data_IF_758325415311
#
_entry.id   IF_758325415311
#
_cell.length_a   1.000
_cell.length_b   1.000
_cell.length_c   1.000
_cell.angle_alpha   90.00
_cell.angle_beta   90.00
_cell.angle_gamma   90.00
#
_symmetry.space_group_name_H-M   'P 1'
#
loop_
_entity.id
_entity.type
_entity.pdbx_description
1 polymer ?
#
# COMPACT_ATOMS: atom_id res chain seq x y z
N UNK A 1 -34.93 -32.49 15.11
CA UNK A 1 -35.59 -30.36 15.47
C UNK A 1 -34.08 -30.04 15.10
N UNK A 2 -33.95 -29.38 13.94
CA UNK A 2 -32.99 -29.18 13.04
C UNK A 2 -32.85 -27.31 12.77
N UNK A 3 -32.09 -26.44 14.11
CA UNK A 3 -31.72 -25.44 14.16
C UNK A 3 -31.31 -24.85 12.99
N UNK A 4 -31.55 -24.21 12.20
CA UNK A 4 -31.06 -23.23 11.12
C UNK A 4 -30.08 -21.94 11.28
N UNK A 5 -28.86 -21.92 11.69
CA UNK A 5 -29.02 -20.59 12.28
C UNK A 5 -28.60 -19.78 11.15
N UNK A 6 -29.17 -18.78 10.97
CA UNK A 6 -29.52 -17.78 9.70
C UNK A 6 -28.33 -16.75 10.21
N UNK A 7 -26.97 -16.55 9.42
CA UNK A 7 -26.02 -15.94 9.40
C UNK A 7 -26.92 -14.40 8.76
N UNK A 8 -27.14 -13.64 9.55
CA UNK A 8 -27.70 -11.91 9.06
C UNK A 8 -26.02 -11.50 8.75
N UNK A 9 -25.73 -11.89 7.34
CA UNK A 9 -25.01 -10.49 6.69
C UNK A 9 -25.21 -9.50 6.40
N UNK A 10 -25.57 -7.94 7.62
CA UNK A 10 -25.43 -6.82 7.81
C UNK A 10 -24.75 -6.20 6.21
N UNK A 11 -25.21 -5.82 5.37
CA UNK A 11 -24.69 -5.05 4.51
C UNK A 11 -24.99 -3.47 4.95
N UNK A 12 -23.70 -3.20 5.20
CA UNK A 12 -22.54 -1.76 5.91
C UNK A 12 -22.60 -1.51 4.42
N UNK A 13 -22.78 -0.33 3.98
CA UNK A 13 -22.25 0.62 2.86
C UNK A 13 -20.91 1.01 3.17
N UNK A 14 -20.59 0.38 2.17
CA UNK A 14 -18.95 0.41 1.98
C UNK A 14 -18.53 2.00 1.44
N UNK A 15 -18.27 2.92 1.92
CA UNK A 15 -17.54 4.37 0.81
C UNK A 15 -16.31 4.09 0.86
N UNK A 16 -16.08 4.74 0.09
CA UNK A 16 -14.66 4.83 -0.98
C UNK A 16 -13.50 5.85 -0.85
N UNK A 17 -12.02 5.29 -1.62
CA UNK A 17 -11.20 5.82 -0.84
C UNK A 17 -9.60 5.63 -1.88
N UNK A 18 -8.81 6.55 -2.29
CA UNK A 18 -7.62 7.38 -2.74
C UNK A 18 -6.31 6.57 -1.86
N UNK A 19 -5.22 6.18 -2.78
CA UNK A 19 -3.74 5.91 -2.62
C UNK A 19 -2.98 6.26 -1.70
N UNK A 20 -2.73 5.45 -0.74
CA UNK A 20 -1.48 6.08 0.16
C UNK A 20 -0.73 6.14 0.20
N UNK A 21 0.26 6.43 1.09
CA UNK A 21 2.25 5.98 0.98
C UNK A 21 2.35 5.43 2.05
N UNK A 22 1.29 4.67 2.82
CA UNK A 22 1.54 3.71 3.39
C UNK A 22 1.44 2.45 2.71
N UNK A 23 1.08 2.20 1.46
CA UNK A 23 1.11 1.13 0.56
C UNK A 23 2.56 0.49 0.01
N UNK A 24 3.42 1.81 0.17
CA UNK A 24 4.79 0.92 0.68
C UNK A 24 5.38 0.66 1.38
N UNK A 25 5.29 1.04 2.47
CA UNK A 25 5.11 0.39 3.88
C UNK A 25 4.91 -0.84 4.19
N UNK A 26 4.11 -1.25 3.60
CA UNK A 26 3.04 -2.73 2.99
C UNK A 26 3.83 -3.70 2.60
N UNK A 27 4.69 -3.09 0.93
CA UNK A 27 5.73 -4.03 0.24
C UNK A 27 6.74 -4.28 0.93
N UNK A 28 7.14 -3.36 1.57
CA UNK A 28 8.67 -3.43 2.62
C UNK A 28 8.21 -4.71 3.72
N UNK A 29 7.12 -4.64 4.30
CA UNK A 29 6.88 -5.72 5.15
C UNK A 29 6.27 -7.08 4.59
N UNK A 30 5.88 -7.12 3.44
CA UNK A 30 5.78 -8.61 2.73
C UNK A 30 7.13 -8.80 2.04
N UNK A 31 8.44 -7.77 2.12
CA UNK A 31 9.15 -8.58 1.30
C UNK A 31 10.25 -8.97 2.26
N UNK A 32 10.26 -8.99 3.67
CA UNK A 32 11.26 -9.17 4.51
C UNK A 32 11.04 -10.64 4.75
N UNK A 33 10.20 -11.80 4.28
CA UNK A 33 10.29 -13.06 4.18
C UNK A 33 10.21 -13.40 5.99
N UNK A 34 10.33 -14.89 6.42
CA UNK A 34 10.24 -15.39 7.83
C UNK A 34 11.84 -15.82 7.83
N UNK A 35 12.70 -14.77 8.61
CA UNK A 35 14.09 -14.67 9.15
C UNK A 35 15.20 -14.74 10.24
N UNK A 36 15.62 -15.57 10.30
CA UNK A 36 16.88 -15.83 11.34
C UNK A 36 17.29 -14.14 12.38
N UNK A 37 17.93 -14.58 13.51
CA UNK A 37 18.28 -13.32 14.06
C UNK A 37 19.58 -12.75 13.06
N UNK A 38 19.79 -11.51 13.30
CA UNK A 38 20.45 -11.07 12.65
C UNK A 38 20.41 -9.73 11.57
N UNK A 39 21.32 -8.83 10.72
CA UNK A 39 20.81 -7.67 10.24
C UNK A 39 20.08 -8.42 8.96
N UNK A 40 19.59 -7.53 8.56
CA UNK A 40 19.05 -7.48 7.19
C UNK A 40 18.65 -6.18 6.59
N UNK A 41 18.79 -6.16 5.22
CA UNK A 41 18.17 -4.66 4.80
C UNK A 41 17.56 -5.13 3.28
N UNK A 42 16.47 -4.07 2.63
CA UNK A 42 16.38 -4.17 1.15
C UNK A 42 15.60 -3.14 0.42
N UNK A 43 14.64 -3.18 -0.63
CA UNK A 43 14.31 -2.78 -1.12
C UNK A 43 12.78 -3.36 -1.65
N UNK A 44 11.90 -2.52 -2.01
CA UNK A 44 10.78 -2.88 -2.22
C UNK A 44 10.38 -1.41 -3.34
N UNK A 45 9.45 -1.93 -4.68
CA UNK A 45 9.49 -1.12 -5.34
C UNK A 45 7.63 -1.10 -5.51
N UNK A 46 6.95 0.12 -5.96
CA UNK A 46 5.30 -0.19 -6.35
C UNK A 46 5.66 1.15 -7.20
N UNK A 47 5.26 0.21 -8.42
CA UNK A 47 5.10 1.34 -9.68
C UNK A 47 3.35 1.34 -9.65
N UNK A 48 2.88 2.43 -9.54
CA UNK A 48 0.81 2.62 -9.87
C UNK A 48 1.25 3.28 -10.92
N UNK A 49 -0.10 2.88 -12.12
CA UNK A 49 -0.22 3.89 -13.40
C UNK A 49 -1.55 4.19 -13.22
N UNK A 50 -1.90 5.29 -13.40
CA UNK A 50 -3.35 5.84 -13.04
C UNK A 50 -4.04 6.59 -14.43
N UNK A 51 -4.85 6.20 -15.16
CA UNK A 51 -5.28 6.70 -16.60
C UNK A 51 -6.75 7.00 -16.85
N UNK A 52 -7.63 5.85 -15.96
CA UNK A 52 -8.64 5.83 -16.02
C UNK A 52 -9.18 6.70 -14.92
N UNK A 53 -10.60 8.13 -15.48
CA UNK A 53 -11.70 8.81 -14.86
C UNK A 53 -12.56 8.49 -14.90
N UNK A 54 -12.70 8.41 -12.97
CA UNK A 54 -14.00 8.23 -12.56
C UNK A 54 -14.71 8.98 -11.43
N UNK A 55 -16.37 8.97 -11.81
CA UNK A 55 -17.08 10.06 -10.74
C UNK A 55 -17.77 9.03 -9.72
N UNK A 56 -17.45 9.06 -8.86
CA UNK A 56 -18.56 8.24 -7.97
C UNK A 56 -18.45 6.24 -8.27
N UNK A 57 -17.29 6.06 -8.94
CA UNK A 57 -16.99 4.54 -9.44
C UNK A 57 -17.60 4.17 -10.74
N UNK A 58 -17.97 5.52 -11.39
CA UNK A 58 -18.07 5.33 -12.77
C UNK A 58 -17.46 5.99 -13.70
N UNK A 59 -16.76 5.14 -14.56
CA UNK A 59 -15.63 5.68 -15.80
C UNK A 59 -16.34 6.19 -16.52
N UNK A 60 -15.64 7.87 -16.55
CA UNK A 60 -16.07 9.31 -17.57
C UNK A 60 -14.90 9.37 -18.11
N UNK A 61 -15.31 9.99 -19.59
CA UNK A 61 -14.27 10.17 -20.24
C UNK A 61 -13.12 11.41 -19.85
N UNK A 62 -11.80 11.29 -20.31
CA UNK A 62 -10.79 11.77 -20.18
C UNK A 62 -10.06 12.07 -21.19
N UNK A 63 -11.08 13.54 -21.93
CA UNK A 63 -10.47 14.17 -22.92
C UNK A 63 -9.14 14.96 -23.13
N UNK A 64 -8.68 15.05 -21.72
CA UNK A 64 -7.54 15.92 -21.52
C UNK A 64 -6.55 14.89 -21.44
N UNK A 65 -6.44 13.44 -21.24
CA UNK A 65 -5.19 12.51 -21.20
C UNK A 65 -4.95 12.49 -19.82
N UNK A 66 -5.59 12.78 -18.70
CA UNK A 66 -4.54 13.59 -17.59
C UNK A 66 -4.56 11.71 -16.88
N UNK A 67 -3.21 11.54 -16.39
CA UNK A 67 -2.54 10.78 -15.65
C UNK A 67 -1.41 10.93 -14.91
N UNK A 68 -1.67 9.64 -14.55
CA UNK A 68 -0.68 10.18 -12.64
C UNK A 68 -0.08 8.96 -12.73
N UNK A 69 1.30 8.74 -12.89
CA UNK A 69 2.23 7.50 -12.67
C UNK A 69 3.07 8.03 -11.29
N UNK A 70 2.56 6.62 -10.49
CA UNK A 70 3.86 6.67 -8.93
C UNK A 70 4.95 5.83 -8.86
N UNK A 71 5.50 6.20 -9.09
CA UNK A 71 6.92 5.01 -8.23
C UNK A 71 7.25 5.40 -6.99
N UNK A 72 7.15 4.49 -6.00
CA UNK A 72 7.77 4.36 -4.55
C UNK A 72 8.39 3.12 -4.06
N UNK A 73 9.68 3.44 -4.36
CA UNK A 73 10.55 2.37 -3.77
C UNK A 73 11.12 2.60 -2.21
N UNK A 74 10.99 2.03 -1.44
CA UNK A 74 11.16 1.88 0.09
C UNK A 74 12.14 0.91 0.25
N UNK A 75 13.57 1.77 0.66
CA UNK A 75 14.85 1.12 1.15
C UNK A 75 14.60 0.60 2.70
N UNK A 76 14.97 0.07 2.69
CA UNK A 76 14.15 -0.65 4.83
C UNK A 76 15.88 -1.51 4.96
N UNK A 77 15.82 -1.56 6.11
CA UNK A 77 17.04 -1.94 7.01
C UNK A 77 16.27 -2.45 8.38
N UNK A 78 17.05 -3.38 8.76
CA UNK A 78 16.69 -3.61 9.96
C UNK A 78 17.25 -4.89 10.92
N UNK A 79 16.96 -5.62 12.09
CA UNK A 79 17.67 -6.59 13.01
C UNK A 79 16.46 -6.79 13.69
N UNK A 80 16.74 -7.90 13.31
CA UNK A 80 15.88 -9.61 14.67
C UNK A 80 17.18 -9.54 15.70
N UNK A 81 16.43 -9.22 16.99
CA UNK A 81 17.39 -9.45 17.74
C UNK A 81 17.42 -10.92 18.45
N UNK A 82 16.12 -11.42 18.10
CA UNK A 82 16.08 -13.08 17.74
C UNK A 82 15.12 -13.65 16.81
N UNK A 83 14.46 -14.90 17.60
CA UNK A 83 13.62 -15.49 16.39
C UNK A 83 12.06 -14.93 16.26
N UNK A 84 12.24 -13.91 17.47
CA UNK A 84 10.62 -13.52 17.40
C UNK A 84 10.62 -12.14 17.49
N UNK A 85 11.68 -11.19 17.79
CA UNK A 85 11.49 -9.97 17.62
C UNK A 85 12.54 -9.58 16.81
N UNK A 86 11.94 -8.39 16.08
CA UNK A 86 12.57 -7.44 15.22
C UNK A 86 12.14 -5.92 15.68
N UNK A 87 13.01 -5.49 14.52
CA UNK A 87 12.82 -4.10 14.38
C UNK A 87 13.44 -3.29 12.99
N UNK A 88 12.91 -2.45 12.37
CA UNK A 88 12.47 -2.02 11.03
C UNK A 88 12.85 -0.51 10.61
N UNK A 89 13.45 -0.19 9.85
CA UNK A 89 13.68 1.30 9.32
C UNK A 89 13.33 1.42 8.04
N UNK A 90 12.18 1.93 7.44
CA UNK A 90 11.41 2.40 6.10
C UNK A 90 12.07 3.87 5.61
N UNK A 91 12.43 3.82 4.41
CA UNK A 91 12.94 5.41 4.12
C UNK A 91 12.28 5.14 2.63
N UNK A 92 11.33 5.85 2.26
CA UNK A 92 10.59 5.43 1.07
C UNK A 92 11.15 7.13 0.31
N UNK A 93 11.37 6.57 -1.14
CA UNK A 93 12.24 7.64 -1.93
C UNK A 93 10.60 7.65 -3.42
N UNK A 94 10.35 8.73 -3.28
CA UNK A 94 9.46 8.87 -4.26
C UNK A 94 9.34 9.66 -5.53
N UNK A 95 8.75 9.10 -6.31
CA UNK A 95 8.81 9.41 -7.77
C UNK A 95 7.59 9.49 -8.54
N UNK A 96 6.57 10.86 -8.61
CA UNK A 96 5.71 11.35 -9.53
C UNK A 96 5.64 11.87 -10.90
N UNK A 97 5.26 11.34 -11.77
CA UNK A 97 4.99 12.15 -12.72
C UNK A 97 3.28 12.34 -13.26
N UNK A 98 3.03 13.56 -13.87
CA UNK A 98 1.55 13.50 -13.81
C UNK A 98 1.31 14.68 -15.29
N UNK A 99 -0.11 14.75 -15.22
CA UNK A 99 -0.57 15.45 -16.83
C UNK A 99 -2.31 15.43 -16.16
N UNK A 100 -2.55 16.80 -15.60
CA UNK A 100 -3.91 17.35 -14.90
C UNK A 100 -4.21 18.43 -16.10
N UNK A 101 -5.91 18.54 -16.07
CA UNK A 101 -6.33 19.91 -16.00
C UNK A 101 -5.72 21.10 -15.02
N UNK A 102 -4.92 22.65 -15.44
CA UNK A 102 -5.47 23.29 -14.65
C UNK A 102 -6.92 24.10 -14.82
N UNK A 103 -6.83 24.98 -13.66
CA UNK A 103 -7.56 25.81 -13.06
C UNK A 103 -8.20 26.68 -14.29
N UNK A 104 -7.69 26.89 -15.36
CA UNK A 104 -8.02 27.76 -16.44
C UNK A 104 -8.50 26.98 -17.62
N UNK A 105 -8.38 25.79 -17.24
CA UNK A 105 -8.75 25.21 -18.81
C UNK A 105 -7.65 24.95 -19.49
N UNK A 106 -6.40 24.66 -19.19
CA UNK A 106 -5.22 24.53 -19.88
C UNK A 106 -4.79 22.76 -18.97
N UNK A 107 -3.69 22.52 -19.96
CA UNK A 107 -3.06 21.44 -18.82
C UNK A 107 -1.88 21.94 -18.79
N UNK A 108 -1.35 21.04 -17.16
CA UNK A 108 -0.28 21.54 -16.65
C UNK A 108 0.46 19.68 -16.38
N UNK A 109 1.67 19.62 -17.01
CA UNK A 109 2.60 18.63 -16.58
C UNK A 109 3.46 18.92 -15.41
N UNK A 110 3.67 17.51 -14.86
CA UNK A 110 5.16 17.91 -13.58
C UNK A 110 5.15 16.55 -13.05
N UNK A 111 6.29 16.61 -12.51
CA UNK A 111 7.32 15.68 -11.75
C UNK A 111 7.32 15.89 -10.22
N UNK A 112 7.19 14.98 -9.45
CA UNK A 112 7.42 15.47 -7.94
C UNK A 112 8.48 14.37 -7.53
N UNK A 113 9.04 14.35 -7.13
CA UNK A 113 10.25 13.62 -6.48
C UNK A 113 11.18 13.76 -4.96
N UNK A 114 11.27 13.20 -4.33
CA UNK A 114 11.84 13.37 -3.18
C UNK A 114 11.51 12.10 -1.90
N UNK A 115 12.34 11.99 -0.65
CA UNK A 115 11.84 11.50 0.23
C UNK A 115 10.54 11.95 0.74
N UNK A 116 10.07 10.76 0.95
CA UNK A 116 8.52 10.55 1.83
C UNK A 116 9.00 10.13 2.98
N UNK A 117 7.95 9.75 4.00
CA UNK A 117 7.79 9.96 5.37
C UNK A 117 8.38 8.50 5.71
N UNK A 118 9.29 8.47 6.60
CA UNK A 118 10.11 7.76 7.39
C UNK A 118 9.39 6.37 8.28
N UNK A 119 9.08 5.85 8.74
CA UNK A 119 9.00 4.52 9.31
C UNK A 119 9.56 3.49 10.12
N UNK A 120 9.09 3.59 11.45
CA UNK A 120 9.94 2.77 12.32
C UNK A 120 9.14 1.63 12.93
N UNK A 121 9.29 0.22 12.21
CA UNK A 121 8.51 -0.68 13.00
C UNK A 121 9.03 -1.25 13.67
N UNK A 122 8.23 -2.03 14.63
CA UNK A 122 8.72 -2.89 15.65
C UNK A 122 7.64 -4.23 15.21
N UNK A 123 8.35 -5.80 15.00
CA UNK A 123 7.72 -6.63 14.63
C UNK A 123 7.75 -8.15 15.99
N UNK A 124 6.82 -8.59 16.47
CA UNK A 124 6.96 -9.90 17.14
C UNK A 124 6.26 -10.87 16.64
N UNK A 125 6.64 -12.53 16.67
CA UNK A 125 6.33 -13.39 16.19
C UNK A 125 5.66 -14.21 17.23
N UNK A 126 4.06 -13.78 16.91
CA UNK A 126 3.31 -14.28 18.07
C UNK A 126 2.82 -16.11 18.27
N UNK A 127 3.25 -16.46 16.87
CA UNK A 127 3.17 -17.77 17.10
C UNK A 127 4.22 -18.86 15.46
N UNK A 128 4.52 -19.66 15.61
CA UNK A 128 5.28 -20.25 14.79
C UNK A 128 5.74 -21.87 15.22
N UNK A 129 5.24 -22.52 14.32
CA UNK A 129 5.32 -24.51 14.14
C UNK A 129 5.95 -24.26 12.49
N UNK A 130 7.07 -25.33 12.92
CA UNK A 130 7.95 -25.42 11.72
C UNK A 130 7.35 -26.98 12.27
N UNK A 131 7.64 -28.20 10.72
CA UNK A 131 7.53 -28.90 10.22
C UNK A 131 7.99 -29.26 8.77
N UNK A 132 8.77 -30.58 9.01
CA UNK A 132 9.38 -31.24 7.43
C UNK A 132 7.92 -30.63 6.13
N UNK A 133 6.73 -30.75 6.89
CA UNK A 133 5.88 -30.78 5.30
C UNK A 133 4.98 -29.66 5.91
N UNK A 134 4.88 -29.30 7.30
CA UNK A 134 3.93 -27.65 7.67
C UNK A 134 4.85 -26.86 8.31
N UNK A 135 4.72 -25.78 7.98
CA UNK A 135 5.23 -24.77 8.76
C UNK A 135 3.74 -23.52 8.58
N UNK A 136 3.68 -22.94 10.12
CA UNK A 136 2.72 -21.82 10.43
C UNK A 136 3.45 -20.63 11.00
N UNK A 137 3.86 -19.72 10.46
CA UNK A 137 4.46 -18.15 10.92
C UNK A 137 3.18 -17.24 11.18
N UNK A 138 2.84 -16.72 12.81
CA UNK A 138 2.05 -15.66 12.47
C UNK A 138 2.97 -14.32 13.08
N UNK A 139 2.63 -13.54 12.98
CA UNK A 139 3.43 -12.36 13.23
C UNK A 139 2.42 -11.01 13.28
N UNK A 140 2.47 -10.34 14.23
CA UNK A 140 2.14 -8.71 15.08
C UNK A 140 3.05 -7.85 14.46
N UNK A 141 3.10 -6.63 14.00
CA UNK A 141 3.46 -5.07 13.54
C UNK A 141 3.08 -4.26 14.13
N UNK A 142 3.89 -3.33 14.68
CA UNK A 142 3.15 -2.40 15.24
C UNK A 142 4.19 -1.05 15.19
N UNK A 143 4.36 0.46 14.74
CA UNK A 143 5.19 1.60 14.33
C UNK A 143 4.77 3.02 14.23
N UNK A 144 5.32 3.38 14.32
CA UNK A 144 5.19 4.98 13.63
C UNK A 144 5.74 5.64 12.72
N UNK A 145 5.11 6.69 11.74
CA UNK A 145 5.85 7.26 10.98
C UNK A 145 5.86 8.24 10.85
N UNK A 146 7.24 9.15 10.66
CA UNK A 146 7.22 10.76 11.14
C UNK A 146 7.35 11.38 9.61
N UNK A 147 7.17 12.79 10.00
CA UNK A 147 6.79 13.83 9.05
C UNK A 147 8.09 13.79 8.37
N UNK A 148 8.43 13.51 7.29
CA UNK A 148 10.00 13.90 6.62
C UNK A 148 9.83 14.10 5.52
N UNK A 149 8.35 13.68 4.83
CA UNK A 149 8.40 14.18 3.53
C UNK A 149 7.75 15.40 3.23
N UNK A 150 8.53 15.97 2.12
CA UNK A 150 7.47 17.13 1.74
C UNK A 150 6.40 17.33 1.33
N UNK A 151 5.42 18.31 2.05
CA UNK A 151 4.39 18.87 1.97
C UNK A 151 3.80 20.21 1.12
N UNK A 152 4.63 20.74 0.83
CA UNK A 152 3.98 21.76 -0.08
C UNK A 152 3.05 22.13 -1.07
N UNK A 153 2.88 20.73 -1.73
CA UNK A 153 1.77 20.20 -2.31
C UNK A 153 0.27 20.49 -1.79
N UNK A 154 0.21 19.99 -0.37
CA UNK A 154 -0.94 20.19 0.66
C UNK A 154 -1.53 21.92 0.26
N UNK A 155 -0.91 23.03 0.04
CA UNK A 155 -1.18 24.27 -0.10
C UNK A 155 -2.25 24.57 -1.16
N UNK A 156 -1.99 23.43 -2.19
CA UNK A 156 -3.08 23.40 -3.23
C UNK A 156 -4.10 23.65 -3.01
N UNK A 157 -4.67 22.41 -2.11
CA UNK A 157 -5.80 22.90 -1.06
C UNK A 157 -6.36 23.72 -0.98
N UNK A 158 -5.71 24.66 -0.19
CA UNK A 158 -6.44 26.04 0.16
C UNK A 158 -6.94 26.69 -1.46
N UNK A 159 -6.07 26.26 -2.52
CA UNK A 159 -6.69 27.04 -3.95
C UNK A 159 -8.05 26.62 -4.28
N UNK A 160 -8.11 25.48 -4.40
CA UNK A 160 -8.97 24.35 -5.04
C UNK A 160 -10.31 25.00 -4.35
N UNK A 161 -10.45 25.06 -2.67
CA UNK A 161 -11.46 25.36 -2.04
C UNK A 161 -12.36 27.02 -2.80
N UNK A 162 -11.21 27.52 -3.16
CA UNK A 162 -11.12 29.05 -2.50
C UNK A 162 -11.95 29.83 -4.10
N UNK A 163 -11.28 28.84 -5.32
CA UNK A 163 -12.19 29.84 -6.63
C UNK A 163 -11.86 28.41 -7.50
N UNK A 164 -13.21 27.49 -7.39
CA UNK A 164 -13.62 26.48 -8.43
C UNK A 164 -14.00 27.40 -10.11
N UNK A 165 -13.65 27.54 -10.35
CA UNK A 165 -13.66 28.12 -11.90
C UNK A 165 -13.40 27.55 -13.02
N UNK A 166 -12.27 26.45 -13.03
CA UNK A 166 -11.80 25.41 -13.75
C UNK A 166 -12.62 24.83 -14.29
N UNK A 167 -11.68 23.90 -15.17
CA UNK A 167 -12.60 22.55 -15.37
C UNK A 167 -11.78 21.23 -14.20
N UNK A 168 -12.72 20.22 -14.18
CA UNK A 168 -12.68 20.05 -12.87
C UNK A 168 -11.21 18.36 -13.08
N UNK A 169 -10.13 18.66 -11.99
CA UNK A 169 -8.93 17.86 -12.05
C UNK A 169 -9.74 16.70 -11.43
N UNK A 170 -8.62 15.53 -11.77
CA UNK A 170 -8.70 14.30 -11.38
C UNK A 170 -7.45 13.79 -9.99
N UNK A 171 -6.78 15.00 -10.49
CA UNK A 171 -5.43 14.84 -9.83
C UNK A 171 -5.35 15.93 -8.90
N UNK A 172 -5.09 16.10 -7.44
CA UNK A 172 -4.96 17.22 -6.66
C UNK A 172 -3.44 17.49 -6.05
N UNK A 173 -3.33 18.15 -5.16
CA UNK A 173 -2.47 18.64 -4.24
C UNK A 173 -1.85 17.44 -3.34
N UNK A 174 -3.37 16.53 -2.58
CA UNK A 174 -2.97 15.50 -1.94
C UNK A 174 -2.90 14.25 -2.77
N UNK A 175 -2.78 14.43 -3.87
CA UNK A 175 -2.07 12.80 -4.78
C UNK A 175 -0.61 13.23 -5.37
N UNK A 176 -0.42 14.38 -4.96
CA UNK A 176 1.29 14.79 -5.79
C UNK A 176 2.24 15.08 -4.13
N UNK A 177 1.66 15.32 -3.19
CA UNK A 177 2.20 15.37 -1.68
C UNK A 177 3.36 14.49 -1.55
N UNK A 178 4.38 14.75 -1.10
CA UNK A 178 5.72 13.53 -0.30
C UNK A 178 5.51 12.69 0.51
N UNK A 179 4.53 13.40 1.69
CA UNK A 179 4.38 13.55 3.12
C UNK A 179 3.20 13.80 3.33
N UNK A 180 2.84 13.46 5.04
CA UNK A 180 1.37 13.89 5.28
C UNK A 180 1.86 15.01 6.00
N UNK A 181 3.06 15.38 6.45
CA UNK A 181 3.13 16.43 7.69
C UNK A 181 2.86 15.97 9.38
N UNK A 182 2.22 15.10 9.31
CA UNK A 182 2.00 14.32 11.01
C UNK A 182 2.36 12.80 10.78
N UNK A 183 2.56 12.91 12.10
CA UNK A 183 2.49 11.62 13.23
C UNK A 183 1.71 10.14 13.29
N UNK A 184 2.02 9.34 12.74
CA UNK A 184 0.86 7.94 12.26
C UNK A 184 1.35 6.83 12.97
N UNK A 185 0.34 6.34 13.41
CA UNK A 185 0.61 4.91 14.30
C UNK A 185 0.04 4.01 13.03
N UNK A 186 1.12 2.40 13.12
CA UNK A 186 1.20 1.58 12.06
C UNK A 186 0.84 0.51 12.89
N UNK A 187 -0.39 -0.51 12.40
CA UNK A 187 -0.17 -2.09 12.90
C UNK A 187 -0.74 -2.67 12.40
N UNK A 188 -0.42 -3.70 12.00
CA UNK A 188 -0.47 -4.92 10.79
C UNK A 188 -0.13 -6.23 11.95
N UNK A 189 -0.30 -7.40 10.46
CA UNK A 189 -0.68 -8.70 11.36
C UNK A 189 -0.02 -9.70 9.68
N UNK A 190 0.89 -10.36 10.10
CA UNK A 190 0.57 -11.35 8.59
C UNK A 190 1.09 -12.99 9.27
N UNK A 191 0.48 -13.73 8.07
CA UNK A 191 0.29 -14.63 8.82
C UNK A 191 0.87 -15.78 7.11
N UNK A 192 1.54 -16.73 7.48
CA UNK A 192 2.30 -17.41 6.34
C UNK A 192 1.84 -18.99 6.98
N UNK A 193 1.07 -19.74 5.73
CA UNK A 193 1.52 -20.93 6.15
C UNK A 193 1.70 -21.83 4.86
N UNK A 194 2.26 -22.94 5.12
CA UNK A 194 3.18 -24.03 4.14
C UNK A 194 2.40 -25.66 4.49
N UNK A 195 2.18 -26.24 3.45
CA UNK A 195 1.37 -27.75 3.52
C UNK A 195 2.24 -28.51 2.33
N UNK A 196 3.60 -28.89 2.37
CA UNK A 196 4.15 -29.40 1.16
C UNK A 196 4.67 -28.14 0.37
N UNK A 197 4.20 -28.64 -0.18
CA UNK A 197 4.71 -27.16 -1.91
C UNK A 197 3.44 -26.32 -1.83
N UNK A 198 2.28 -26.82 -1.08
CA UNK A 198 1.47 -25.76 -1.25
C UNK A 198 1.72 -24.79 0.00
N UNK A 199 1.36 -23.04 -0.24
CA UNK A 199 1.75 -22.47 0.92
C UNK A 199 0.28 -20.97 0.60
N UNK A 200 0.43 -20.59 1.44
CA UNK A 200 -0.97 -19.08 1.39
C UNK A 200 -0.51 -18.24 2.86
N UNK A 201 -0.45 -16.85 1.96
CA UNK A 201 -0.17 -15.66 2.92
C UNK A 201 -1.13 -14.96 2.82
N UNK A 202 -1.18 -14.21 4.46
CA UNK A 202 -2.40 -13.21 4.32
C UNK A 202 -1.22 -12.37 5.45
N UNK A 203 -2.09 -10.77 5.31
CA UNK A 203 -1.22 -9.39 5.41
C UNK A 203 -2.34 -8.70 5.69
N UNK A 204 -2.77 -8.02 6.83
CA UNK A 204 -3.67 -6.81 6.93
C UNK A 204 -2.63 -5.50 7.58
N UNK A 205 -2.68 -4.57 7.52
CA UNK A 205 -1.97 -3.42 8.04
C UNK A 205 -3.62 -2.41 8.28
N UNK A 206 -3.50 -1.53 9.13
CA UNK A 206 -3.86 -0.20 9.43
C UNK A 206 -2.95 0.92 10.11
N UNK A 207 -3.30 2.36 8.86
CA UNK A 207 -2.81 3.43 9.66
C UNK A 207 -3.73 4.04 10.52
N UNK A 208 -3.28 4.65 11.17
CA UNK A 208 -3.80 5.38 12.42
C UNK A 208 -3.34 6.80 12.13
N UNK A 209 -4.18 7.89 11.28
CA UNK A 209 -3.76 9.13 11.15
C UNK A 209 -3.70 10.36 11.78
N UNK A 210 -2.71 11.13 11.79
CA UNK A 210 -3.32 12.17 12.79
C UNK A 210 -3.54 13.75 11.62
N UNK A 211 -3.94 14.42 12.12
CA UNK A 211 -3.71 15.98 11.42
C UNK A 211 -2.51 16.62 11.15
N UNK A 212 -1.76 16.88 10.26
CA UNK A 212 -1.03 17.18 9.70
C UNK A 212 -0.66 18.87 9.23
N UNK A 213 0.25 19.20 8.47
CA UNK A 213 0.64 20.39 7.97
C UNK A 213 -0.59 20.95 6.99
N UNK A 214 -0.84 21.72 7.27
CA UNK A 214 -2.00 23.00 6.56
C UNK A 214 -3.31 22.35 6.99
N UNK A 215 -3.74 22.13 8.31
CA UNK A 215 -4.31 21.45 8.64
C UNK A 215 -5.21 20.01 8.72
N UNK A 216 -4.46 19.31 7.28
CA UNK A 216 -4.86 18.55 6.33
C UNK A 216 -4.54 16.95 7.46
N UNK A 217 -5.49 16.26 7.15
CA UNK A 217 -5.64 14.96 7.95
C UNK A 217 -5.93 13.97 6.78
N UNK A 218 -4.76 13.25 6.40
CA UNK A 218 -5.60 12.04 5.38
C UNK A 218 -5.94 10.73 6.80
N UNK A 219 -7.20 10.31 5.92
CA UNK A 219 -8.02 9.70 6.67
C UNK A 219 -7.10 8.37 7.22
N UNK A 220 -7.79 7.52 7.82
CA UNK A 220 -6.55 5.93 8.28
C UNK A 220 -7.08 5.05 7.09
N UNK A 221 -6.46 4.21 7.15
CA UNK A 221 -6.17 2.91 5.65
C UNK A 221 -6.02 1.88 6.49
N UNK A 222 -6.82 1.10 6.00
CA UNK A 222 -6.51 -0.42 5.51
C UNK A 222 -6.04 -0.97 4.59
N UNK A 223 -5.02 -1.74 4.89
CA UNK A 223 -4.57 -2.27 2.97
C UNK A 223 -4.27 -3.63 3.76
N UNK A 224 -4.56 -4.55 2.78
CA UNK A 224 -4.56 -5.93 3.11
C UNK A 224 -4.14 -6.71 1.60
N UNK A 225 -3.41 -8.01 1.95
CA UNK A 225 -2.93 -8.81 0.79
C UNK A 225 -3.22 -10.27 1.29
N UNK A 226 -2.92 -11.65 0.51
CA UNK A 226 -2.95 -12.64 0.36
C UNK A 226 -3.43 -13.66 -0.86
N UNK A 227 -3.31 -14.89 -0.69
CA UNK A 227 -3.87 -15.87 -1.39
C UNK A 227 -2.88 -16.87 -1.51
N UNK A 228 -3.50 -17.70 -1.99
CA UNK A 228 -2.63 -18.94 -2.45
C UNK A 228 -1.63 -19.38 -3.56
N UNK A 229 -0.60 -20.32 -2.91
CA UNK A 229 0.62 -20.05 -4.02
C UNK A 229 1.02 -21.52 -3.90
N UNK A 230 1.77 -21.99 -4.58
CA UNK A 230 2.41 -22.95 -5.23
C UNK A 230 4.14 -22.95 -5.22
N UNK A 231 5.20 -23.73 -4.58
CA UNK A 231 6.37 -23.85 -4.70
C UNK A 231 6.55 -25.13 -6.03
N UNK A 232 7.72 -24.23 -7.13
CA UNK A 232 7.30 -24.54 -8.35
C UNK A 232 8.49 -25.55 -8.32
N UNK A 233 10.04 -25.63 -7.36
CA UNK A 233 10.44 -25.22 -6.74
C UNK A 233 11.01 -25.34 -5.36
N UNK A 234 11.54 -26.29 -4.42
CA UNK A 234 11.75 -26.05 -2.98
C UNK A 234 12.96 -27.40 -3.04
N UNK A 235 14.07 -26.64 -2.50
CA UNK A 235 15.07 -27.37 -2.40
C UNK A 235 16.04 -26.92 -0.66
N UNK A 236 16.87 -27.26 -0.93
CA UNK A 236 17.78 -26.74 0.39
C UNK A 236 18.48 -25.48 -0.10
N UNK A 237 18.90 -25.45 -1.06
CA UNK A 237 19.55 -24.45 -1.95
C UNK A 237 18.57 -22.87 -2.30
N UNK A 238 17.56 -22.75 -2.85
CA UNK A 238 16.36 -21.90 -3.25
C UNK A 238 15.13 -22.64 -3.17
N UNK A 239 14.09 -22.04 -2.97
CA UNK A 239 12.65 -21.92 -3.51
C UNK A 239 11.89 -21.13 -5.12
N UNK A 240 11.51 -21.49 -5.72
CA UNK A 240 10.73 -20.71 -6.37
C UNK A 240 9.35 -20.52 -6.74
N UNK A 241 8.36 -19.73 -5.87
CA UNK A 241 7.21 -20.06 -6.24
C UNK A 241 6.09 -19.34 -7.16
N UNK A 242 4.89 -19.35 -7.44
CA UNK A 242 4.07 -18.81 -7.98
C UNK A 242 2.76 -18.81 -6.71
N UNK A 243 2.30 -17.61 -6.98
CA UNK A 243 1.18 -17.08 -5.82
C UNK A 243 -0.22 -16.59 -7.08
N UNK A 244 -1.31 -16.83 -6.77
CA UNK A 244 -2.75 -15.73 -6.84
C UNK A 244 -2.47 -14.86 -5.73
N UNK A 245 -2.21 -13.40 -5.94
CA UNK A 245 -2.86 -13.04 -4.68
C UNK A 245 -3.83 -11.38 -5.66
N UNK A 246 -4.39 -11.76 -4.13
CA UNK A 246 -6.15 -10.71 -4.09
C UNK A 246 -5.37 -9.63 -2.68
N UNK A 247 -5.61 -8.41 -3.30
CA UNK A 247 -5.36 -7.18 -2.07
C UNK A 247 -6.59 -6.06 -2.40
N UNK A 248 -6.15 -5.38 -1.57
CA UNK A 248 -7.38 -4.40 -1.34
C UNK A 248 -6.36 -3.25 -1.09
N UNK A 249 -7.04 -1.84 -0.78
CA UNK A 249 -6.94 -0.72 -0.03
C UNK A 249 -8.32 -0.06 0.74
N UNK A 250 -8.41 0.17 1.62
CA UNK A 250 -10.34 0.82 2.12
C UNK A 250 -9.19 1.95 3.23
N UNK A 251 -9.75 3.28 2.63
CA UNK A 251 -9.46 4.59 3.01
C UNK A 251 -10.73 5.27 2.87
N UNK A 252 -11.28 5.87 4.14
CA UNK A 252 -12.60 6.88 4.03
C UNK A 252 -11.75 8.40 3.80
N UNK A 253 -12.79 9.23 3.02
CA UNK A 253 -12.10 10.72 2.55
C UNK A 253 -11.49 11.29 3.72
N UNK A 254 -10.58 12.04 3.44
CA UNK A 254 -9.44 12.74 4.04
C UNK A 254 -10.05 14.38 4.98
N UNK A 255 -9.23 14.63 5.58
CA UNK A 255 -9.50 16.03 5.99
C UNK A 255 -9.19 17.20 6.01
N UNK A 256 -9.71 18.20 5.41
CA UNK A 256 -9.17 19.14 5.30
C UNK A 256 -9.65 20.46 5.94
N UNK A 257 -9.22 21.14 7.01
CA UNK A 257 -9.46 22.30 7.92
C UNK A 257 -11.02 21.78 8.53
N UNK A 258 -11.23 20.03 8.82
CA UNK A 258 -12.10 19.24 9.49
C UNK A 258 -13.24 19.18 9.26
N UNK A 259 -13.60 19.93 7.61
CA UNK A 259 -14.33 19.05 6.41
C UNK A 259 -14.51 17.69 5.92
N UNK A 260 -14.73 17.27 5.38
CA UNK A 260 -14.45 15.83 4.46
C UNK A 260 -13.91 16.55 3.02
N UNK A 261 -12.93 16.31 2.79
CA UNK A 261 -12.57 16.25 1.61
C UNK A 261 -13.21 15.24 0.86
N UNK A 262 -14.19 15.44 -0.53
CA UNK A 262 -14.76 14.62 -0.91
C UNK A 262 -14.45 13.91 -2.25
N UNK A 263 -13.06 14.47 -3.05
CA UNK A 263 -12.84 13.69 -3.98
C UNK A 263 -11.34 13.03 -3.45
N UNK A 264 -10.94 12.12 -2.52
CA UNK A 264 -10.41 11.55 -1.81
C UNK A 264 -10.29 10.09 -1.25
N UNK A 265 -12.06 9.81 -1.59
CA UNK A 265 -12.47 8.74 -1.11
C UNK A 265 -11.98 7.36 -2.09
N UNK A 266 -11.55 6.28 -2.09
CA UNK A 266 -10.89 5.50 -3.16
C UNK A 266 -11.15 3.67 -2.44
N UNK A 267 -12.04 3.26 -2.72
CA UNK A 267 -11.75 1.45 -2.23
C UNK A 267 -11.39 0.52 -3.76
N UNK A 268 -10.45 0.06 -3.28
CA UNK A 268 -9.84 -0.97 -4.72
C UNK A 268 -9.33 -2.24 -4.21
N UNK A 269 -9.78 -3.32 -5.04
CA UNK A 269 -9.08 -4.68 -4.74
C UNK A 269 -8.51 -4.94 -5.90
N UNK A 270 -7.47 -5.68 -5.91
CA UNK A 270 -6.67 -5.81 -7.29
C UNK A 270 -6.42 -7.87 -7.04
N UNK A 271 -6.07 -8.17 -8.05
CA UNK A 271 -5.74 -9.60 -8.48
C UNK A 271 -4.89 -9.53 -9.36
N UNK A 272 -3.80 -10.82 -8.70
CA UNK A 272 -2.89 -10.95 -9.69
C UNK A 272 -1.96 -11.81 -9.15
N UNK A 273 -0.72 -12.27 -10.14
CA UNK A 273 0.29 -13.61 -10.48
C UNK A 273 1.43 -12.39 -9.38
N UNK A 274 1.78 -13.28 -8.70
CA UNK A 274 3.15 -13.09 -7.59
C UNK A 274 4.85 -14.24 -8.23
N UNK A 275 5.52 -14.05 -8.29
CA UNK A 275 6.80 -15.32 -8.13
C UNK A 275 7.79 -14.63 -7.03
N UNK A 276 7.85 -15.60 -6.07
CA UNK A 276 8.69 -15.57 -4.98
C UNK A 276 9.94 -16.10 -5.30
N UNK A 277 10.94 -15.75 -5.02
CA UNK A 277 12.46 -16.71 -4.56
C UNK A 277 12.67 -16.60 -3.38
N UNK A 278 13.55 -17.36 -3.10
CA UNK A 278 14.50 -17.33 -1.58
C UNK A 278 15.83 -18.29 -2.33
N UNK A 279 17.23 -17.73 -2.06
CA UNK A 279 18.52 -18.51 -1.77
C UNK A 279 18.96 -18.31 -0.85
N UNK A 280 19.77 -19.71 -0.54
CA UNK A 280 20.63 -19.78 0.76
C UNK A 280 20.09 -19.42 2.35
N UNK A 281 18.54 -18.90 2.70
CA UNK A 281 18.27 -18.23 3.51
C UNK A 281 19.03 -16.81 3.52
N UNK A 282 19.69 -16.76 2.97
CA UNK A 282 20.33 -15.02 2.63
C UNK A 282 19.52 -13.91 1.69
N UNK A 283 19.13 -14.39 0.80
CA UNK A 283 18.21 -13.99 -0.13
C UNK A 283 16.69 -14.01 -0.46
N UNK A 284 16.08 -13.46 -0.49
CA UNK A 284 14.53 -13.21 -0.80
C UNK A 284 14.45 -12.14 -1.90
N UNK A 285 13.36 -12.50 -2.93
CA UNK A 285 13.05 -11.60 -3.91
C UNK A 285 11.16 -12.24 -4.00
N UNK A 286 10.66 -11.39 -4.61
CA UNK A 286 9.65 -11.07 -5.15
C UNK A 286 9.03 -10.54 -6.27
N UNK A 287 8.48 -10.62 -7.04
CA UNK A 287 7.54 -9.78 -8.55
C UNK A 287 6.29 -10.29 -8.53
N UNK A 288 5.23 -9.02 -8.92
CA UNK A 288 3.86 -9.28 -9.08
C UNK A 288 3.70 -7.80 -9.85
N UNK A 289 2.11 -8.46 -10.30
CA UNK A 289 1.63 -7.79 -10.99
C UNK A 289 0.28 -7.37 -10.83
N UNK A 290 -0.86 -6.57 -10.29
CA UNK A 290 -2.11 -6.51 -9.57
C UNK A 290 -3.06 -5.64 -10.65
N UNK A 291 -3.76 -6.21 -10.78
CA UNK A 291 -5.00 -5.55 -12.08
C UNK A 291 -6.18 -5.17 -11.11
N UNK A 292 -6.78 -3.99 -10.87
CA UNK A 292 -7.86 -3.80 -10.32
C UNK A 292 -8.95 -4.26 -10.84
N UNK A 293 -9.92 -5.02 -9.66
CA UNK A 293 -11.19 -5.84 -10.00
C UNK A 293 -12.36 -5.34 -10.06
N UNK A 294 -11.91 -4.32 -8.82
CA UNK A 294 -13.05 -3.14 -8.20
C UNK A 294 -12.62 -2.18 -7.95
N UNK A 295 -12.77 -0.79 -8.17
CA UNK A 295 -12.56 0.15 -7.70
C UNK A 295 -13.63 1.02 -7.65
N UNK A 296 -14.36 1.44 -6.49
CA UNK A 296 -15.03 2.65 -6.11
C UNK A 296 -14.65 3.87 -5.71
N UNK A 297 -14.52 5.45 -5.96
CA UNK A 297 -14.06 6.42 -5.68
C UNK A 297 -15.36 7.33 -5.16
N UNK A 298 -14.64 8.12 -4.30
CA UNK A 298 -15.69 9.56 -4.17
C UNK A 298 -15.26 10.84 -5.22
N UNK A 299 -16.53 11.24 -5.71
CA UNK A 299 -16.57 12.42 -6.52
C UNK A 299 -15.46 12.06 -7.75
N UNK A 300 -14.97 13.47 -8.15
CA UNK A 300 -13.83 12.93 -9.73
C UNK A 300 -12.15 12.96 -8.88
N UNK A 301 -12.12 11.32 -9.89
CA UNK A 301 -10.81 11.18 -9.15
C UNK A 301 -10.24 10.12 -10.20
N UNK A 302 -8.61 10.08 -10.77
CA UNK A 302 -7.91 8.93 -11.65
C UNK A 302 -7.88 8.07 -10.82
N UNK A 303 -7.99 6.97 -11.34
CA UNK A 303 -7.76 5.48 -10.67
C UNK A 303 -7.02 4.79 -10.98
N UNK A 304 -6.21 3.48 -10.22
CA UNK A 304 -5.07 2.88 -11.01
C UNK A 304 -5.93 1.72 -11.85
N UNK A 305 -5.26 1.63 -12.76
CA UNK A 305 -5.43 0.81 -14.24
C UNK A 305 -4.88 -0.70 -13.78
N UNK A 306 -3.16 -0.62 -13.62
CA UNK A 306 -2.20 -1.76 -13.06
C UNK A 306 -1.05 -1.32 -11.75
N UNK A 307 -0.46 -1.86 -11.09
CA UNK A 307 0.49 -2.03 -10.21
C UNK A 307 1.46 -3.09 -10.28
N UNK A 308 2.82 -2.78 -10.71
CA UNK A 308 3.99 -3.34 -10.83
C UNK A 308 4.55 -2.93 -9.36
N UNK A 309 4.35 -4.58 -8.63
CA UNK A 309 5.42 -4.59 -7.42
C UNK A 309 6.90 -5.28 -7.40
N UNK A 310 7.78 -5.17 -6.69
CA UNK A 310 9.13 -6.27 -6.94
C UNK A 310 9.75 -5.71 -5.58
N UNK A 311 10.36 -6.35 -4.94
CA UNK A 311 11.43 -6.23 -3.54
C UNK A 311 12.19 -7.53 -3.85
N UNK A 312 13.60 -6.42 -2.81
CA UNK A 312 14.34 -7.59 -2.82
C UNK A 312 14.78 -7.58 -1.16
N UNK A 313 15.37 -8.25 -0.60
CA UNK A 313 15.63 -8.45 0.69
C UNK A 313 16.92 -9.32 0.78
N UNK A 314 18.03 -8.88 1.56
CA UNK A 314 19.73 -9.61 1.90
C UNK A 314 19.21 -10.32 3.26
N UNK A 315 19.49 -10.78 4.12
CA UNK A 315 19.77 -11.27 5.15
C UNK A 315 21.68 -11.66 5.76
N UNK A 316 22.22 -10.99 6.62
CA UNK A 316 23.60 -11.34 7.30
C UNK A 316 23.47 -12.24 8.57
#
# INVERSE_FOLDING_TARGET
MRNWLLLLLGTAGVQSLVACDLCAVYAANRARGDVGPGLFAGVAEQYTHFGTLQVDGSEVANPAGQYLNSSISQVFAGYNFNNRIGLQVNLPVIYRSFKRTDDLGGVDYGTESGIGDVALLGDFVAYRKLSERFSLTWRVLGGVKFPTGNTDRLEEEFNEVEDPVGPPSGIHGHDLTLGSGSYDGIVGSTVYGRWGHGFATALVQYAIRSTGDFDYRFANDLTWAGGPGYYLFMNDKFTLGLQAVVSGEYKVMDQFQGADAEDTGLTAVYLGPQLTFTWGGSLSAQAGVDFPVSVENTSLQIVPDYRLRAALTWHF
#
